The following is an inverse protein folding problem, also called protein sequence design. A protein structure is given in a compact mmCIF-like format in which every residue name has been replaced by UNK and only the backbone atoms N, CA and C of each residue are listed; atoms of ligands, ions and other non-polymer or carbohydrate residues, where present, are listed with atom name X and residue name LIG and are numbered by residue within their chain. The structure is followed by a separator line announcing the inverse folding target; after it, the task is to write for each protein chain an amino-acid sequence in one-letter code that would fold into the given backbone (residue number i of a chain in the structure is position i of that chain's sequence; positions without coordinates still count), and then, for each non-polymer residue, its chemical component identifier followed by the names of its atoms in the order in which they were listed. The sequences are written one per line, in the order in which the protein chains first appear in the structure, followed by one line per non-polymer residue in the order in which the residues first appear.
data_IF_572404421224
#
_entry.id   IF_572404421224
#
_cell.length_a   1.000
_cell.length_b   1.000
_cell.length_c   1.000
_cell.angle_alpha   90.00
_cell.angle_beta   90.00
_cell.angle_gamma   90.00
#
_symmetry.space_group_name_H-M   'P 1'
#
loop_
_entity.id
_entity.type
_entity.pdbx_description
1 polymer ?
#
# COMPACT_ATOMS: atom_id res chain seq x y z
N UNK A 1 6.11 11.45 3.38
CA UNK A 1 5.66 10.44 2.22
C UNK A 1 7.01 9.78 2.06
N UNK A 2 6.73 8.63 2.45
CA UNK A 2 8.06 7.65 2.77
C UNK A 2 8.76 7.21 0.64
N UNK A 3 7.24 7.09 -0.10
CA UNK A 3 8.00 6.27 -0.96
C UNK A 3 8.47 7.67 -2.23
N UNK A 4 7.93 8.73 -2.14
CA UNK A 4 7.98 9.99 -2.91
C UNK A 4 8.53 11.12 -3.12
N UNK A 5 9.65 11.36 -1.68
CA UNK A 5 10.97 12.87 -1.63
C UNK A 5 11.02 12.54 -0.47
N UNK A 6 10.99 11.88 1.05
CA UNK A 6 11.48 11.81 1.87
C UNK A 6 12.83 11.09 2.17
N UNK A 7 14.07 11.19 2.05
CA UNK A 7 15.03 11.28 3.13
C UNK A 7 14.92 10.97 4.68
N UNK A 8 14.89 9.48 4.72
CA UNK A 8 14.94 9.24 6.57
C UNK A 8 16.50 9.37 6.54
N UNK A 9 17.15 10.99 7.21
CA UNK A 9 17.52 11.01 7.52
C UNK A 9 17.37 11.08 9.16
N UNK A 10 17.84 9.92 10.01
CA UNK A 10 17.78 9.85 11.49
C UNK A 10 18.79 10.23 11.97
N UNK A 11 19.71 10.53 13.05
CA UNK A 11 20.34 11.54 13.38
C UNK A 11 21.51 10.31 14.18
N UNK A 12 21.02 9.01 14.41
CA UNK A 12 21.27 8.19 15.06
C UNK A 12 21.23 6.87 14.23
N UNK A 13 21.42 7.21 13.08
CA UNK A 13 21.41 5.98 11.65
C UNK A 13 22.69 5.73 11.59
N UNK A 14 23.98 5.52 12.23
CA UNK A 14 24.95 5.84 11.71
C UNK A 14 26.09 4.38 11.28
N UNK A 15 25.78 3.17 11.33
CA UNK A 15 26.34 2.18 11.26
C UNK A 15 25.53 0.57 10.42
N UNK A 16 23.95 0.71 10.48
CA UNK A 16 23.28 -0.14 10.02
C UNK A 16 23.16 0.00 8.60
N UNK A 17 22.77 1.35 7.51
CA UNK A 17 22.59 0.95 6.41
C UNK A 17 23.52 1.83 5.23
N UNK A 18 24.84 1.22 6.18
CA UNK A 18 26.15 1.80 4.77
C UNK A 18 25.72 0.51 3.59
N UNK A 19 25.18 -0.82 3.91
CA UNK A 19 25.15 -1.51 2.56
C UNK A 19 24.12 -1.43 1.57
N UNK A 20 23.01 -0.47 1.89
CA UNK A 20 22.07 -0.57 1.28
C UNK A 20 22.07 0.53 0.20
N UNK A 21 22.07 0.51 -0.96
CA UNK A 21 22.02 1.47 -1.51
C UNK A 21 20.70 1.86 -2.27
N UNK A 22 20.24 2.73 -1.57
CA UNK A 22 18.99 3.83 -1.44
C UNK A 22 19.52 4.69 -2.69
N UNK A 23 18.99 4.36 -4.24
CA UNK A 23 19.51 5.16 -5.30
C UNK A 23 18.17 6.40 -5.23
N UNK A 24 18.39 7.55 -5.18
CA UNK A 24 17.66 8.94 -4.88
C UNK A 24 18.66 9.96 -5.40
N UNK A 25 18.56 9.94 -6.68
CA UNK A 25 18.64 11.32 -6.68
C UNK A 25 17.51 12.40 -7.05
N UNK A 26 17.90 13.62 -6.87
CA UNK A 26 16.72 15.08 -7.04
C UNK A 26 16.79 15.08 -8.21
N UNK A 27 17.30 14.38 -9.51
CA UNK A 27 17.86 15.38 -11.00
C UNK A 27 16.62 14.31 -12.05
N UNK A 28 16.12 13.31 -11.67
CA UNK A 28 15.94 12.42 -12.49
C UNK A 28 14.32 13.03 -12.99
N UNK A 29 13.93 12.86 -13.94
CA UNK A 29 12.62 13.08 -14.45
C UNK A 29 11.41 12.49 -14.28
N UNK A 30 10.34 12.61 -14.01
CA UNK A 30 8.90 11.91 -13.75
C UNK A 30 9.10 10.37 -14.13
N UNK A 31 10.30 10.24 -15.31
CA UNK A 31 9.88 8.85 -15.84
C UNK A 31 11.14 8.14 -15.55
N UNK A 32 11.70 8.27 -14.43
CA UNK A 32 12.11 7.07 -14.31
C UNK A 32 11.95 6.20 -12.38
N UNK A 33 11.19 4.92 -12.87
CA UNK A 33 10.47 4.37 -12.05
C UNK A 33 11.77 3.39 -10.97
N UNK A 34 11.56 3.00 -9.74
CA UNK A 34 12.25 2.64 -8.77
C UNK A 34 13.23 1.76 -9.58
N UNK A 35 12.53 0.23 -10.26
CA UNK A 35 13.42 -0.32 -11.12
C UNK A 35 14.03 -0.24 -12.07
N UNK A 36 13.85 0.42 -12.74
CA UNK A 36 15.11 0.89 -13.68
C UNK A 36 16.03 2.00 -13.03
N UNK A 37 16.23 2.31 -11.75
CA UNK A 37 17.63 3.54 -11.39
C UNK A 37 18.58 2.78 -11.27
N UNK A 38 18.23 1.13 -11.60
CA UNK A 38 19.74 0.16 -10.86
C UNK A 38 20.21 -0.44 -12.57
N UNK A 39 19.25 0.10 -13.94
CA UNK A 39 19.81 -0.49 -15.17
C UNK A 39 21.25 -0.22 -15.69
N UNK A 40 21.73 1.10 -15.16
CA UNK A 40 22.56 1.92 -15.43
C UNK A 40 24.01 1.29 -14.99
N UNK A 41 23.74 0.75 -14.20
CA UNK A 41 25.32 -0.39 -13.20
C UNK A 41 24.67 -1.79 -13.30
N UNK A 42 25.07 -3.09 -14.31
CA UNK A 42 24.53 -4.42 -14.51
C UNK A 42 25.34 -5.04 -12.78
N UNK A 43 26.15 -4.71 -12.64
CA UNK A 43 26.68 -5.43 -11.25
C UNK A 43 26.16 -4.84 -9.89
N UNK A 44 25.22 -3.51 -10.01
CA UNK A 44 24.22 -3.29 -8.95
C UNK A 44 22.88 -3.96 -9.32
N UNK A 45 22.56 -3.85 -10.39
CA UNK A 45 20.68 -4.49 -10.59
C UNK A 45 20.95 -5.67 -10.27
N UNK A 46 21.91 -6.77 -10.40
CA UNK A 46 22.21 -7.99 -10.57
C UNK A 46 22.56 -8.75 -9.02
N UNK A 47 23.30 -7.59 -8.61
CA UNK A 47 23.88 -8.50 -7.25
C UNK A 47 23.49 -7.77 -5.94
N UNK A 48 22.95 -6.55 -5.94
CA UNK A 48 21.74 -5.83 -4.42
C UNK A 48 20.80 -6.34 -4.89
N UNK A 49 20.39 -6.06 -3.35
CA UNK A 49 19.43 -6.09 -2.59
C UNK A 49 18.40 -5.40 -2.98
N UNK A 50 17.49 -4.75 -3.79
CA UNK A 50 16.61 -3.39 -3.67
C UNK A 50 15.26 -3.19 -2.95
N UNK A 51 15.20 -2.30 -2.24
CA UNK A 51 13.94 -2.13 -1.25
C UNK A 51 13.20 -0.98 -2.38
N UNK A 52 12.31 -1.57 -2.87
CA UNK A 52 11.60 -0.85 -3.81
C UNK A 52 9.92 -0.10 -3.57
N UNK A 53 9.44 0.88 -3.58
CA UNK A 53 8.13 1.32 -3.93
C UNK A 53 7.66 0.59 -4.80
N UNK A 54 7.57 0.82 -5.55
CA UNK A 54 7.00 0.34 -7.17
C UNK A 54 7.60 -0.91 -7.37
N UNK A 55 6.87 -1.88 -7.11
CA UNK A 55 7.03 -3.49 -6.92
C UNK A 55 6.54 -4.26 -7.95
N UNK A 56 6.88 -3.52 -9.17
CA UNK A 56 5.81 -4.15 -10.45
C UNK A 56 6.79 -5.38 -10.93
N UNK A 57 6.37 -6.38 -10.92
CA UNK A 57 7.23 -7.82 -11.48
C UNK A 57 7.34 -7.65 -13.55
N UNK A 58 6.25 -7.03 -13.71
CA UNK A 58 6.05 -6.49 -15.40
C UNK A 58 7.80 -5.55 -15.53
N UNK A 59 7.95 -4.43 -14.80
CA UNK A 59 8.78 -3.34 -15.04
C UNK A 59 10.50 -3.89 -14.58
N UNK A 60 10.35 -5.05 -13.98
CA UNK A 60 11.54 -5.33 -13.69
C UNK A 60 12.27 -5.60 -12.06
N UNK A 61 11.02 -5.59 -11.45
CA UNK A 61 10.71 -6.03 -9.81
C UNK A 61 11.12 -7.44 -9.97
N UNK A 62 12.27 -7.89 -9.45
CA UNK A 62 12.11 -9.61 -9.13
C UNK A 62 11.98 -9.94 -7.65
N UNK A 63 10.65 -10.42 -7.46
CA UNK A 63 10.53 -10.72 -5.83
C UNK A 63 11.50 -11.62 -4.83
N UNK A 64 12.37 -12.26 -5.89
CA UNK A 64 13.07 -13.29 -5.25
C UNK A 64 14.24 -12.87 -4.51
N UNK A 65 14.60 -11.62 -5.26
CA UNK A 65 15.94 -10.30 -4.85
C UNK A 65 15.12 -8.73 -4.38
N UNK A 66 14.38 -8.66 -4.74
CA UNK A 66 14.30 -7.51 -4.08
C UNK A 66 13.17 -7.60 -2.99
N UNK A 67 13.02 -5.84 -2.09
CA UNK A 67 11.63 -6.47 -1.19
C UNK A 67 10.88 -5.08 -1.40
N UNK A 68 9.59 -5.19 -1.94
CA UNK A 68 8.67 -4.71 -1.58
C UNK A 68 8.38 -3.34 -0.72
N UNK A 69 8.69 -2.04 -0.47
CA UNK A 69 8.69 -0.86 0.18
C UNK A 69 7.21 -0.73 0.55
N UNK A 70 6.56 -0.72 1.55
CA UNK A 70 5.17 0.01 1.89
C UNK A 70 5.23 1.52 1.79
N UNK A 71 4.16 2.36 0.55
CA UNK A 71 4.08 3.53 0.75
C UNK A 71 3.53 4.22 1.74
N UNK A 72 4.09 5.20 2.34
CA UNK A 72 3.14 5.14 3.60
C UNK A 72 3.48 6.96 3.34
N UNK A 73 2.34 7.80 3.82
CA UNK A 73 1.82 9.41 3.68
C UNK A 73 1.95 9.82 4.76
N UNK A 74 2.90 10.21 5.64
CA UNK A 74 3.35 10.96 6.51
C UNK A 74 3.96 12.23 6.12
N UNK A 75 2.34 13.19 5.71
CA UNK A 75 2.54 14.56 6.13
C UNK A 75 3.37 15.57 6.88
N UNK A 76 2.84 14.97 8.11
CA UNK A 76 4.03 15.42 9.46
C UNK A 76 5.15 14.99 10.37
N UNK A 77 4.87 13.82 9.81
CA UNK A 77 5.20 12.49 10.46
C UNK A 77 5.17 11.82 11.33
N UNK A 78 3.70 12.12 11.53
CA UNK A 78 2.67 11.30 12.58
C UNK A 78 1.53 11.23 11.79
N UNK A 79 0.67 10.14 12.20
CA UNK A 79 -0.56 9.43 11.69
C UNK A 79 -1.52 10.69 11.88
N UNK A 80 -2.12 10.73 11.16
CA UNK A 80 -3.97 11.41 11.75
C UNK A 80 -4.23 10.93 12.93
N UNK A 81 -4.77 11.51 13.58
CA UNK A 81 -5.18 11.79 14.95
C UNK A 81 -6.65 10.72 14.92
N UNK A 82 -7.29 10.43 14.27
CA UNK A 82 -7.96 9.82 14.08
C UNK A 82 -7.73 8.01 13.40
N UNK A 83 -6.92 8.01 12.86
CA UNK A 83 -6.61 6.86 12.61
C UNK A 83 -5.96 6.12 14.19
N UNK A 84 -4.94 6.98 14.77
CA UNK A 84 -4.51 6.51 15.81
C UNK A 84 -5.17 5.81 16.57
N UNK A 85 -6.88 5.70 16.99
CA UNK A 85 -7.66 5.03 17.25
C UNK A 85 -8.84 4.74 16.76
N UNK A 86 -8.60 3.62 15.75
CA UNK A 86 -9.59 3.41 15.31
C UNK A 86 -10.69 2.76 15.75
N UNK A 87 -12.12 3.42 15.56
CA UNK A 87 -13.55 2.47 16.41
C UNK A 87 -13.54 1.33 16.50
N UNK A 88 -14.35 0.77 17.14
CA UNK A 88 -14.55 -0.34 17.62
C UNK A 88 -14.87 -1.65 16.38
N UNK A 89 -14.65 -3.10 16.17
CA UNK A 89 -14.57 -3.60 15.17
C UNK A 89 -16.50 -3.62 14.74
N UNK A 90 -17.12 -3.72 15.81
CA UNK A 90 -18.93 -3.42 15.90
C UNK A 90 -19.76 -2.22 15.40
N UNK A 91 -18.66 -1.50 15.17
CA UNK A 91 -18.99 0.50 14.41
C UNK A 91 -19.76 0.09 13.22
N UNK A 92 -20.96 0.32 13.22
CA UNK A 92 -21.48 -0.14 11.56
C UNK A 92 -20.60 1.21 10.41
N UNK A 93 -20.73 0.64 9.17
CA UNK A 93 -20.00 1.54 8.11
C UNK A 93 -21.18 1.58 7.31
N UNK A 94 -21.71 2.49 7.03
CA UNK A 94 -22.44 2.78 6.22
C UNK A 94 -22.43 3.01 4.48
N UNK A 95 -21.17 2.53 4.52
CA UNK A 95 -20.39 2.74 3.02
C UNK A 95 -20.14 1.04 2.17
N UNK A 96 -20.36 0.94 1.41
CA UNK A 96 -19.93 -0.28 1.12
C UNK A 96 -18.44 0.16 0.59
N UNK A 97 -18.10 0.51 -0.42
CA UNK A 97 -16.95 1.14 -0.63
C UNK A 97 -16.74 2.54 -0.38
N UNK A 98 -15.49 2.71 -0.52
CA UNK A 98 -14.90 4.20 -0.95
C UNK A 98 -13.40 4.24 -1.81
N UNK A 99 -13.37 5.32 -2.60
CA UNK A 99 -12.25 5.91 -3.21
C UNK A 99 -11.94 7.62 -3.56
N UNK A 100 -11.23 8.16 -3.15
CA UNK A 100 -10.91 9.31 -3.51
C UNK A 100 -9.78 9.98 -3.93
N UNK A 101 -9.55 10.16 -5.51
CA UNK A 101 -8.26 10.12 -5.64
C UNK A 101 -8.12 10.66 -7.53
N UNK A 102 -7.41 11.49 -7.50
CA UNK A 102 -7.31 11.96 -9.10
C UNK A 102 -6.96 11.12 -10.35
N UNK A 103 -6.95 11.56 -10.85
CA UNK A 103 -7.30 10.50 -12.52
C UNK A 103 -5.11 10.38 -12.44
N UNK A 104 -4.81 9.70 -12.09
CA UNK A 104 -3.38 9.13 -12.01
C UNK A 104 -3.19 7.47 -12.95
N UNK A 105 -2.47 7.24 -13.92
CA UNK A 105 -2.29 6.20 -14.68
C UNK A 105 -3.91 5.54 -15.20
N UNK A 106 -3.48 4.07 -15.92
CA UNK A 106 -4.49 3.77 -16.19
C UNK A 106 -5.77 3.65 -15.91
N UNK A 107 -5.45 2.70 -15.26
CA UNK A 107 -6.90 1.70 -13.95
C UNK A 107 -7.44 2.82 -13.53
N UNK A 108 -7.13 4.52 -12.85
CA UNK A 108 -7.79 5.07 -12.36
C UNK A 108 -9.68 5.90 -12.97
N UNK A 109 -8.72 6.11 -14.34
CA UNK A 109 -9.58 6.30 -15.47
C UNK A 109 -11.15 5.62 -16.12
N UNK A 110 -11.17 4.54 -15.83
CA UNK A 110 -11.76 3.48 -15.61
C UNK A 110 -12.63 3.23 -14.83
N UNK A 111 -12.51 3.28 -13.42
CA UNK A 111 -13.13 3.48 -11.92
C UNK A 111 -13.76 4.70 -11.90
N UNK A 112 -13.36 5.85 -12.58
CA UNK A 112 -13.92 7.31 -11.89
C UNK A 112 -15.09 7.34 -13.04
N UNK A 113 -15.11 6.52 -14.15
CA UNK A 113 -15.92 6.80 -15.43
C UNK A 113 -16.87 5.89 -15.07
N UNK A 114 -16.75 4.75 -14.40
CA UNK A 114 -18.03 3.78 -14.17
C UNK A 114 -18.58 3.57 -12.34
N UNK A 115 -17.88 4.63 -12.13
CA UNK A 115 -18.29 4.36 -10.49
C UNK A 115 -18.72 5.75 -9.92
N UNK A 116 -17.84 7.10 -10.53
CA UNK A 116 -18.05 8.54 -10.10
C UNK A 116 -19.43 8.68 -9.74
N UNK A 117 -20.30 9.24 -8.56
CA UNK A 117 -21.78 9.44 -8.54
C UNK A 117 -22.70 8.46 -9.30
N UNK A 118 -22.42 7.15 -9.35
CA UNK A 118 -23.05 5.77 -10.02
C UNK A 118 -24.28 5.63 -9.00
N UNK A 119 -23.31 4.99 -7.88
CA UNK A 119 -24.40 4.32 -6.71
C UNK A 119 -23.70 5.20 -5.51
N UNK A 120 -25.07 4.89 -3.87
CA UNK A 120 -25.03 5.73 -3.04
C UNK A 120 -23.93 5.07 -2.27
N UNK A 121 -24.12 3.54 -2.86
CA UNK A 121 -23.23 2.97 -1.08
C UNK A 121 -21.50 2.68 -1.92
N UNK A 122 -21.14 3.34 -3.24
CA UNK A 122 -20.15 3.32 -3.66
C UNK A 122 -19.24 4.58 -3.99
N UNK A 123 -19.11 5.07 -2.74
CA UNK A 123 -18.55 6.44 -2.77
C UNK A 123 -17.49 6.50 -3.26
N UNK A 124 -17.41 6.88 -4.66
CA UNK A 124 -16.17 7.13 -5.58
C UNK A 124 -16.50 8.05 -6.06
N UNK A 125 -14.98 9.37 -5.35
CA UNK A 125 -14.45 10.35 -5.92
C UNK A 125 -13.68 10.97 -6.68
N UNK A 126 -13.21 11.96 -7.13
CA UNK A 126 -11.48 12.38 -8.24
C UNK A 126 -11.04 12.92 -6.90
N UNK A 127 -11.26 13.83 -6.11
CA UNK A 127 -10.99 14.87 -5.58
C UNK A 127 -12.39 15.55 -4.33
N UNK A 128 -12.27 15.11 -2.85
CA UNK A 128 -13.24 15.46 -2.61
C UNK A 128 -13.42 17.11 -1.68
N UNK A 129 -14.64 17.75 -2.25
CA UNK A 129 -15.21 18.62 -1.97
C UNK A 129 -14.20 19.58 -0.55
N UNK A 130 -14.01 20.77 -0.72
CA UNK A 130 -13.30 21.44 0.41
C UNK A 130 -14.37 20.93 2.01
N UNK A 131 -13.42 21.23 2.93
CA UNK A 131 -14.29 20.56 4.24
C UNK A 131 -14.68 19.55 4.32
N UNK A 132 -14.66 18.35 3.66
CA UNK A 132 -14.47 17.06 3.80
C UNK A 132 -13.82 16.07 4.24
N UNK A 133 -13.48 15.54 5.32
CA UNK A 133 -12.50 14.45 5.75
C UNK A 133 -12.57 13.59 5.24
N UNK A 134 -10.98 13.21 4.47
CA UNK A 134 -10.85 11.71 4.18
C UNK A 134 -11.04 10.33 5.15
N UNK A 135 -10.59 11.00 5.76
CA UNK A 135 -10.10 9.23 6.79
C UNK A 135 -11.52 8.86 7.25
N UNK A 136 -12.44 10.41 7.17
CA UNK A 136 -13.59 9.89 7.80
C UNK A 136 -14.32 8.82 6.82
N UNK A 137 -14.95 9.51 5.55
CA UNK A 137 -15.10 8.11 4.73
C UNK A 137 -14.23 7.13 4.55
N UNK A 138 -13.15 6.85 5.10
CA UNK A 138 -12.54 5.39 4.85
C UNK A 138 -12.94 4.55 6.38
N UNK A 139 -13.29 5.61 7.46
CA UNK A 139 -13.52 4.48 8.52
C UNK A 139 -15.57 4.44 8.63
N UNK A 140 -15.85 5.35 7.76
CA UNK A 140 -16.91 5.04 7.42
C UNK A 140 -17.89 4.11 6.90
N UNK A 141 -16.32 3.19 5.50
CA UNK A 141 -16.94 2.19 4.40
C UNK A 141 -16.33 0.69 4.64
N UNK A 142 -16.62 -0.23 4.43
CA UNK A 142 -16.38 -1.50 4.37
C UNK A 142 -15.15 -1.84 3.44
N UNK A 143 -15.40 -1.43 2.40
CA UNK A 143 -13.87 -2.08 1.55
C UNK A 143 -13.39 -0.20 0.79
N UNK A 144 -12.14 -0.25 0.72
CA UNK A 144 -11.34 0.46 0.61
C UNK A 144 -11.03 0.48 -0.88
N UNK A 145 -11.22 1.09 -1.63
CA UNK A 145 -10.57 0.94 -2.93
C UNK A 145 -9.17 1.28 -3.18
N UNK A 146 -8.17 0.68 -3.70
CA UNK A 146 -6.64 0.90 -3.96
C UNK A 146 -6.79 0.51 -5.46
N UNK A 147 -6.96 1.34 -6.35
CA UNK A 147 -6.48 1.24 -7.95
C UNK A 147 -5.17 1.96 -7.55
N UNK A 148 -4.00 0.53 -8.93
CA UNK A 148 -2.67 1.05 -8.98
C UNK A 148 -2.53 2.62 -9.79
N UNK A 149 -1.73 3.62 -9.63
CA UNK A 149 -1.78 4.51 -10.57
C UNK A 149 -0.52 4.47 -11.81
N UNK A 150 0.48 5.09 -12.31
CA UNK A 150 1.43 5.12 -13.02
C UNK A 150 2.57 3.87 -12.45
N UNK A 151 2.52 3.85 -11.32
CA UNK A 151 3.38 2.67 -10.64
C UNK A 151 1.92 1.87 -9.86
N UNK A 152 2.52 1.18 -8.97
CA UNK A 152 1.72 -0.05 -8.37
C UNK A 152 1.80 0.06 -7.33
N UNK A 153 2.39 0.98 -6.41
CA UNK A 153 2.66 1.25 -4.80
C UNK A 153 1.17 2.54 -4.61
N UNK A 154 0.83 2.16 -3.83
CA UNK A 154 -0.25 3.52 -3.47
C UNK A 154 -0.34 3.98 -1.65
N UNK A 155 -0.43 5.11 -1.27
CA UNK A 155 -0.52 5.22 0.39
C UNK A 155 -1.73 4.74 0.82
N UNK A 156 -2.83 4.55 -0.17
CA UNK A 156 -3.88 3.97 -0.06
C UNK A 156 -4.56 2.89 0.58
N UNK A 157 -3.39 1.96 0.11
CA UNK A 157 -3.05 0.55 0.77
C UNK A 157 -3.10 0.40 2.28
N UNK A 158 -2.20 1.26 2.52
CA UNK A 158 -1.76 1.58 4.40
C UNK A 158 -2.82 2.41 4.84
N UNK A 159 -2.87 3.46 4.31
CA UNK A 159 -4.82 4.43 4.80
C UNK A 159 -5.29 3.40 4.96
N UNK A 160 -5.61 2.26 4.23
CA UNK A 160 -6.68 1.40 4.03
C UNK A 160 -6.63 0.60 5.78
N UNK A 161 -5.45 -0.26 5.65
CA UNK A 161 -4.85 -0.52 7.14
C UNK A 161 -5.20 0.02 8.24
N UNK A 162 -4.72 1.00 8.27
CA UNK A 162 -4.61 2.06 9.86
C UNK A 162 -6.44 2.53 9.52
N UNK A 163 -7.58 2.60 8.63
CA UNK A 163 -8.59 3.03 8.72
C UNK A 163 -9.53 1.78 8.87
N UNK A 164 -8.67 0.52 9.21
CA UNK A 164 -9.81 -1.08 9.22
C UNK A 164 -10.79 -1.08 7.91
N UNK A 165 -10.36 -0.44 7.04
CA UNK A 165 -11.09 -0.69 6.19
C UNK A 165 -10.67 -1.43 5.00
N UNK A 166 -11.34 -2.64 4.40
CA UNK A 166 -10.77 -3.60 3.70
C UNK A 166 -10.32 -3.01 2.82
N UNK A 167 -8.89 -3.59 2.62
CA UNK A 167 -8.44 -3.09 0.49
C UNK A 167 -8.74 -3.79 0.13
N UNK A 168 -9.43 -3.21 -1.19
CA UNK A 168 -9.88 -3.38 -2.41
C UNK A 168 -8.41 -3.43 -3.51
N UNK A 169 -7.55 -4.45 -3.79
CA UNK A 169 -6.33 -4.11 -4.67
C UNK A 169 -6.85 -4.05 -6.10
N UNK A 170 -6.65 -3.05 -7.26
CA UNK A 170 -7.18 -3.19 -8.43
C UNK A 170 -5.61 -2.85 -9.32
N UNK A 171 -4.79 -3.75 -8.89
CA UNK A 171 -3.63 -3.65 -9.69
C UNK A 171 -3.07 -4.85 -10.36
N UNK A 172 -2.32 -4.97 -11.92
CA UNK A 172 -1.93 -6.09 -12.33
C UNK A 172 -0.08 -6.42 -11.59
N UNK A 173 -0.17 -7.40 -11.40
CA UNK A 173 1.94 -7.49 -11.32
C UNK A 173 2.32 -6.69 -10.02
N UNK A 174 1.50 -6.17 -8.85
CA UNK A 174 2.10 -5.70 -8.09
C UNK A 174 2.16 -6.76 -6.99
N UNK A 175 3.82 -6.74 -6.67
CA UNK A 175 3.92 -7.55 -5.47
C UNK A 175 3.91 -6.55 -4.01
N UNK A 176 2.54 -6.79 -3.58
CA UNK A 176 2.34 -6.49 -2.08
C UNK A 176 3.46 -6.75 -1.17
N UNK A 177 3.89 -5.41 -0.13
CA UNK A 177 4.75 -5.38 0.44
C UNK A 177 4.66 -6.23 2.17
N UNK A 178 5.94 -7.23 2.35
CA UNK A 178 5.55 -7.88 3.16
C UNK A 178 4.68 -9.65 3.00
N UNK A 179 4.97 -9.75 1.83
CA UNK A 179 4.20 -11.00 1.39
C UNK A 179 4.91 -12.16 1.26
N UNK A 180 6.17 -11.98 1.97
CA UNK A 180 6.71 -13.22 2.70
C UNK A 180 6.59 -14.19 3.77
N UNK A 181 5.89 -12.91 4.46
CA UNK A 181 4.74 -13.50 5.91
C UNK A 181 3.83 -13.14 6.01
N UNK A 182 3.11 -12.14 5.36
CA UNK A 182 1.58 -11.81 5.37
C UNK A 182 0.89 -12.02 4.01
N UNK A 183 -0.21 -13.50 4.48
CA UNK A 183 -1.39 -13.77 3.25
C UNK A 183 -2.22 -12.63 2.97
N UNK A 184 -2.12 -11.87 1.98
CA UNK A 184 -2.85 -10.42 1.71
C UNK A 184 -4.25 -10.86 1.54
N UNK A 185 -4.38 -12.60 1.10
CA UNK A 185 -5.73 -12.63 0.97
C UNK A 185 -6.87 -13.11 2.19
N UNK A 186 -6.05 -13.41 3.18
CA UNK A 186 -6.80 -13.23 4.61
C UNK A 186 -7.04 -11.89 5.44
N UNK A 187 -6.89 -10.97 4.51
CA UNK A 187 -7.19 -9.34 5.30
C UNK A 187 -7.54 -8.50 3.68
N UNK A 188 -7.40 -8.97 2.70
CA UNK A 188 -7.84 -7.58 1.90
C UNK A 188 -8.71 -8.71 0.35
N UNK A 189 -8.68 -8.02 -0.49
CA UNK A 189 -9.42 -8.34 -1.89
C UNK A 189 -9.12 -7.78 -2.69
N UNK A 190 -8.73 -8.78 -3.92
CA UNK A 190 -8.37 -8.45 -5.13
C UNK A 190 -8.76 -8.67 -6.12
N UNK A 191 -8.84 -7.62 -7.15
CA UNK A 191 -10.43 -7.03 -8.15
C UNK A 191 -9.09 -7.29 -9.33
N UNK A 192 -9.52 -7.77 -10.63
CA UNK A 192 -8.53 -7.67 -12.07
C UNK A 192 -9.09 -6.36 -12.38
N UNK A 193 -8.04 -5.67 -13.25
CA UNK A 193 -8.76 -4.56 -14.11
C UNK A 193 -10.27 -4.73 -14.96
N UNK A 194 -10.35 -5.88 -15.35
CA UNK A 194 -11.14 -6.50 -16.09
C UNK A 194 -12.95 -6.00 -15.72
N UNK A 195 -12.34 -6.51 -13.95
CA UNK A 195 -13.60 -6.92 -13.44
C UNK A 195 -14.05 -5.14 -12.39
N UNK A 196 -13.46 -4.02 -12.94
CA UNK A 196 -14.15 -3.07 -12.42
C UNK A 196 -15.64 -2.80 -12.46
N UNK A 197 -16.20 -3.15 -13.49
CA UNK A 197 -17.74 -3.64 -13.92
C UNK A 197 -18.45 -4.11 -13.00
N UNK A 198 -17.70 -5.03 -11.72
CA UNK A 198 -18.80 -5.90 -11.36
C UNK A 198 -17.93 -5.51 -9.59
N UNK A 199 -17.20 -4.59 -9.20
CA UNK A 199 -16.93 -4.23 -8.17
C UNK A 199 -18.05 -4.13 -7.23
N UNK A 200 -19.37 -3.52 -7.13
CA UNK A 200 -20.41 -3.84 -6.45
C UNK A 200 -20.87 -5.13 -6.58
N UNK A 201 -21.45 -6.15 -7.24
CA UNK A 201 -21.51 -7.59 -7.23
C UNK A 201 -20.80 -8.06 -6.20
N UNK A 202 -19.23 -8.18 -6.42
CA UNK A 202 -18.08 -8.85 -6.21
C UNK A 202 -18.08 -8.42 -4.77
N UNK A 203 -18.23 -6.88 -3.93
CA UNK A 203 -18.01 -6.89 -2.95
C UNK A 203 -19.48 -7.33 -2.23
N UNK A 204 -20.43 -7.19 -2.79
CA UNK A 204 -21.98 -7.57 -1.73
C UNK A 204 -22.10 -8.63 -1.91
N UNK A 205 -21.49 -10.03 -2.57
CA UNK A 205 -21.21 -11.48 -2.46
C UNK A 205 -20.63 -11.83 -1.65
N UNK A 206 -19.51 -11.26 -0.78
CA UNK A 206 -18.72 -11.23 0.41
C UNK A 206 -19.71 -11.58 1.47
N UNK A 207 -19.73 -12.46 2.21
CA UNK A 207 -20.55 -13.17 3.16
C UNK A 207 -19.81 -11.89 3.96
N UNK A 208 -21.04 -11.87 5.34
CA UNK A 208 -20.69 -10.84 6.64
C UNK A 208 -19.65 -11.63 7.37
N UNK A 209 -19.75 -13.00 7.42
CA UNK A 209 -18.96 -13.95 8.18
C UNK A 209 -17.26 -13.26 7.81
N UNK A 210 -17.20 -13.60 6.64
CA UNK A 210 -16.21 -13.36 5.89
C UNK A 210 -15.64 -11.99 5.93
N UNK A 211 -16.02 -10.77 5.81
CA UNK A 211 -16.00 -9.85 5.75
C UNK A 211 -15.30 -9.57 7.14
N UNK A 212 -16.36 -9.93 8.25
CA UNK A 212 -15.70 -9.70 9.84
C UNK A 212 -14.39 -10.51 10.08
N UNK A 213 -13.92 -11.03 9.21
CA UNK A 213 -12.61 -12.26 9.53
C UNK A 213 -11.68 -11.59 8.70
N UNK A 214 -11.80 -11.14 7.49
CA UNK A 214 -11.05 -9.74 6.49
C UNK A 214 -10.63 -8.71 7.69
N UNK A 215 -11.56 -8.39 8.35
CA UNK A 215 -11.04 -6.69 9.17
C UNK A 215 -10.53 -6.92 10.43
N UNK A 216 -10.78 -8.40 10.87
CA UNK A 216 -10.21 -9.04 12.39
C UNK A 216 -8.65 -8.91 11.75
N UNK A 217 -8.37 -9.37 10.81
CA UNK A 217 -7.11 -9.58 10.25
C UNK A 217 -6.66 -8.50 10.05
N UNK A 218 -7.31 -7.82 9.12
CA UNK A 218 -6.54 -6.39 9.12
C UNK A 218 -6.58 -5.74 10.01
N UNK A 219 -7.24 -5.63 11.42
CA UNK A 219 -6.55 -4.88 12.54
C UNK A 219 -5.22 -5.78 12.98
N UNK A 220 -5.16 -7.19 13.34
CA UNK A 220 -3.96 -7.45 13.80
C UNK A 220 -2.99 -7.14 12.77
N UNK A 221 -2.79 -7.09 11.63
CA UNK A 221 -1.54 -6.89 11.06
C UNK A 221 -0.81 -5.12 10.64
N UNK A 222 -2.24 -4.98 11.13
CA UNK A 222 -1.50 -2.72 10.90
C UNK A 222 -0.63 -2.52 11.83
N UNK A 223 -0.34 -3.22 13.00
CA UNK A 223 0.98 -3.38 13.42
C UNK A 223 2.43 -3.16 12.61
N UNK A 224 2.47 -4.18 11.83
CA UNK A 224 3.42 -3.99 10.32
C UNK A 224 3.25 -3.13 9.83
N UNK A 225 2.57 -2.06 9.56
CA UNK A 225 2.78 -1.29 8.76
C UNK A 225 3.11 0.22 9.45
N UNK A 226 3.05 0.38 11.13
CA UNK A 226 3.25 1.33 11.72
C UNK A 226 4.94 1.20 11.68
N UNK A 227 5.06 2.90 11.71
CA UNK A 227 6.78 3.46 11.86
C UNK A 227 6.36 3.96 13.02
N UNK A 228 7.22 3.37 14.30
CA UNK A 228 8.03 3.94 15.22
C UNK A 228 9.07 4.15 15.24
N UNK A 229 9.13 5.33 16.69
CA UNK A 229 10.13 5.96 17.50
C UNK A 229 10.38 5.82 18.68
N UNK A 230 11.19 5.04 19.41
CA UNK A 230 12.00 4.39 18.90
C UNK A 230 11.02 2.82 17.90
N UNK A 231 11.78 2.29 16.96
CA UNK A 231 10.98 1.30 16.43
C UNK A 231 11.07 0.10 17.37
N UNK A 232 9.84 -0.87 16.98
CA UNK A 232 9.09 -1.57 18.08
C UNK A 232 8.88 -3.02 17.21
N UNK A 233 9.37 -3.89 18.02
CA UNK A 233 8.81 -5.25 17.40
C UNK A 233 7.78 -5.17 16.52
N UNK A 234 7.99 -5.63 15.40
CA UNK A 234 7.14 -6.16 14.28
C UNK A 234 6.48 -4.98 13.68
N UNK A 235 7.17 -3.72 14.20
CA UNK A 235 6.57 -2.34 13.46
C UNK A 235 7.06 -2.67 11.70
N UNK A 236 7.42 -1.76 11.05
CA UNK A 236 7.30 -1.65 9.16
C UNK A 236 8.77 -1.79 9.04
N UNK A 237 9.57 -0.96 10.30
CA UNK A 237 10.95 -1.28 10.30
C UNK A 237 11.87 -2.90 10.25
N UNK A 238 11.24 -2.86 11.20
CA UNK A 238 11.72 -4.20 11.29
C UNK A 238 11.00 -5.54 10.19
N UNK A 239 10.21 -5.39 9.80
CA UNK A 239 9.48 -6.39 8.84
C UNK A 239 9.93 -5.88 7.47
N UNK A 240 10.41 -4.58 7.21
CA UNK A 240 11.67 -4.28 6.41
C UNK A 240 12.78 -5.41 6.36
N UNK A 241 13.34 -4.98 7.67
CA UNK A 241 15.20 -5.59 7.72
C UNK A 241 14.40 -6.80 7.57
N UNK A 242 13.58 -7.69 8.40
CA UNK A 242 12.89 -9.23 8.30
C UNK A 242 13.18 -9.53 6.34
N UNK A 243 12.71 -9.06 5.71
CA UNK A 243 12.58 -9.02 4.30
C UNK A 243 13.74 -9.09 3.52
N UNK A 244 14.73 -8.30 3.67
CA UNK A 244 15.84 -8.42 3.54
C UNK A 244 16.80 -8.94 3.98
N UNK A 245 16.40 -9.41 4.85
CA UNK A 245 17.31 -10.64 5.44
C UNK A 245 16.73 -11.94 5.10
N UNK A 246 15.98 -12.28 4.65
CA UNK A 246 15.43 -13.85 3.77
C UNK A 246 15.91 -13.91 2.14
N UNK A 247 16.06 -12.53 1.66
CA UNK A 247 16.50 -12.31 0.52
C UNK A 247 18.40 -12.45 0.49
N UNK A 248 18.67 -12.00 1.90
CA UNK A 248 20.55 -12.43 1.80
C UNK A 248 20.68 -13.35 2.18
N UNK A 249 19.90 -14.44 2.59
CA UNK A 249 19.84 -15.71 3.28
C UNK A 249 19.48 -16.85 1.78
N UNK A 250 19.21 -15.97 0.61
CA UNK A 250 18.70 -17.08 -0.48
C UNK A 250 17.29 -18.33 0.21
N UNK A 251 16.31 -17.77 0.96
CA UNK A 251 15.41 -18.28 1.75
C UNK A 251 14.32 -18.11 1.02
N UNK A 252 13.61 -19.41 0.39
CA UNK A 252 12.33 -19.83 0.22
C UNK A 252 11.53 -19.56 1.00
N UNK A 253 10.75 -18.67 1.54
CA UNK A 253 9.14 -19.07 2.39
C UNK A 253 8.10 -19.28 1.75
N UNK A 254 7.64 -20.77 1.79
CA UNK A 254 6.72 -21.56 1.31
C UNK A 254 5.59 -20.88 1.83
#
# INVERSE_FOLDING_TARGET
MICNHYFITMPNFHDFLCSFIFLFSRTFPKTFQGPHASKGNLNLYNSSIRVLCNANSSEGFDPQKDVSLPEINLRNGKMPANLLSPPPLSSSRPHLAFFAGGVHGPIRPILLNQWKGQDPDLQVHDYLPKGLDYYSFMLASKYCLCPSGYEVASPRIVEAVYSECVPVIISDHYVLPFSDVLRWEAFSIQVKVSEIGELKRILTSVPENEYLRLKENLRAVRRHFVLNQPAERFDVFHMILHSVWLRRLNLKVE
#
